data_IF_710228818829
#
_entry.id   IF_710228818829
#
_cell.length_a   1.000
_cell.length_b   1.000
_cell.length_c   1.000
_cell.angle_alpha   90.00
_cell.angle_beta   90.00
_cell.angle_gamma   90.00
#
_symmetry.space_group_name_H-M   'P 1'
#
loop_
_entity.id
_entity.type
_entity.pdbx_description
1 polymer ?
#
# COMPACT_ATOMS: atom_id res chain seq x y z
N UNK A 1 6.02 -0.16 62.82
CA UNK A 1 6.16 1.00 62.76
C UNK A 1 6.65 1.12 61.27
N UNK A 2 6.35 1.81 60.11
CA UNK A 2 7.18 1.59 58.79
C UNK A 2 9.00 1.75 58.74
N UNK A 3 9.37 1.25 57.64
CA UNK A 3 8.87 1.50 55.88
C UNK A 3 9.70 0.33 55.05
N UNK A 4 8.58 -0.03 54.24
CA UNK A 4 8.79 -0.67 53.45
C UNK A 4 10.01 0.42 52.15
N UNK A 5 11.00 -0.12 51.53
CA UNK A 5 11.93 0.22 49.95
C UNK A 5 11.79 -0.76 49.47
N UNK A 6 10.96 -1.43 48.40
CA UNK A 6 11.05 -2.24 47.65
C UNK A 6 10.97 -1.57 45.98
N UNK A 7 12.32 -1.42 45.70
CA UNK A 7 12.71 -0.99 44.30
C UNK A 7 11.93 -1.30 43.31
N UNK A 8 11.31 -0.66 42.88
CA UNK A 8 10.23 -0.57 41.51
C UNK A 8 11.21 0.12 40.48
N UNK A 9 11.95 -0.16 39.54
CA UNK A 9 12.79 0.14 38.55
C UNK A 9 13.31 -0.69 37.92
N UNK A 10 12.89 -1.67 37.07
CA UNK A 10 13.31 -2.28 35.56
C UNK A 10 12.14 -3.45 35.17
N UNK A 11 11.22 -2.86 35.30
CA UNK A 11 9.93 -3.45 34.25
C UNK A 11 9.07 -2.61 33.46
N UNK A 12 9.34 -1.61 33.26
CA UNK A 12 8.58 -0.60 31.95
C UNK A 12 8.92 -0.22 30.76
N UNK A 13 10.16 -0.71 30.79
CA UNK A 13 11.30 -0.02 29.54
C UNK A 13 10.86 -1.23 28.45
N UNK A 14 10.48 -2.44 28.84
CA UNK A 14 10.10 -3.68 27.46
C UNK A 14 8.31 -3.40 26.65
N UNK A 15 7.48 -2.83 27.84
CA UNK A 15 6.27 -2.73 27.02
C UNK A 15 6.15 -1.59 26.38
N UNK A 16 7.05 -0.61 26.26
CA UNK A 16 6.86 0.49 25.65
C UNK A 16 7.20 0.41 24.19
N UNK A 17 8.47 -0.47 23.88
CA UNK A 17 9.01 -0.48 22.58
C UNK A 17 8.28 -1.25 21.53
N UNK A 18 6.69 -1.65 21.90
CA UNK A 18 6.42 -2.66 20.78
C UNK A 18 4.94 -1.98 20.41
N UNK A 19 4.78 -0.65 20.30
CA UNK A 19 3.50 0.18 20.07
C UNK A 19 3.90 0.90 18.65
N UNK A 20 4.83 1.16 18.97
CA UNK A 20 5.49 2.36 17.23
C UNK A 20 5.97 1.81 16.29
N UNK A 21 5.34 0.04 15.97
CA UNK A 21 5.48 -0.13 14.37
C UNK A 21 3.57 -0.14 13.79
N UNK A 22 2.96 0.22 14.36
CA UNK A 22 1.96 0.54 13.85
C UNK A 22 1.72 1.79 12.96
N UNK A 23 2.74 2.54 12.56
CA UNK A 23 2.58 3.82 11.75
C UNK A 23 1.89 4.06 10.07
N UNK A 24 1.00 4.97 10.08
CA UNK A 24 0.93 4.98 8.86
C UNK A 24 -0.19 4.49 7.92
N UNK A 25 -1.37 4.43 7.69
CA UNK A 25 -2.63 4.15 7.00
C UNK A 25 -3.52 4.72 6.80
N UNK A 26 -3.33 6.39 7.35
CA UNK A 26 -4.21 7.41 6.91
C UNK A 26 -3.19 8.27 5.77
N UNK A 27 -1.98 8.30 4.89
CA UNK A 27 -1.76 8.57 3.86
C UNK A 27 -1.92 7.65 2.72
N UNK A 28 -2.44 5.99 2.99
CA UNK A 28 -2.84 5.51 1.63
C UNK A 28 -3.88 6.31 1.14
N UNK A 29 -4.85 6.50 2.12
CA UNK A 29 -6.20 7.59 1.55
C UNK A 29 -6.20 8.40 0.76
N UNK A 30 -5.06 9.39 0.69
CA UNK A 30 -4.81 10.16 0.09
C UNK A 30 -3.76 10.04 -1.14
N UNK A 31 -3.48 8.90 -1.15
CA UNK A 31 -2.53 8.52 -2.65
C UNK A 31 -3.70 7.88 -4.16
N UNK A 32 -2.90 8.42 -5.21
CA UNK A 32 -3.85 7.77 -6.66
C UNK A 32 -4.00 5.79 -5.81
N UNK A 33 -5.31 5.92 -6.32
CA UNK A 33 -6.15 4.46 -6.30
C UNK A 33 -5.48 3.96 -7.60
N UNK A 34 -4.93 3.11 -7.96
CA UNK A 34 -4.25 2.63 -8.79
C UNK A 34 -4.81 1.41 -9.67
N UNK A 35 -5.43 1.12 -8.53
CA UNK A 35 -7.13 0.15 -8.95
C UNK A 35 -7.92 0.46 -9.51
N UNK A 36 -8.49 1.59 -9.47
CA UNK A 36 -9.67 2.75 -9.71
C UNK A 36 -9.63 3.12 -11.14
N UNK A 37 -7.97 3.94 -11.37
CA UNK A 37 -7.34 4.04 -12.54
C UNK A 37 -7.60 3.21 -13.46
N UNK A 38 -6.70 1.95 -13.08
CA UNK A 38 -6.86 0.98 -14.12
C UNK A 38 -8.50 -0.22 -14.34
N UNK A 39 -9.28 0.02 -14.00
CA UNK A 39 -10.70 -0.51 -13.66
C UNK A 39 -11.19 -0.27 -14.93
N UNK A 40 -11.02 -2.17 -15.17
CA UNK A 40 -11.80 -2.26 -16.35
C UNK A 40 -13.33 -3.16 -16.50
N UNK A 41 -14.61 -2.81 -16.33
CA UNK A 41 -15.42 -3.50 -16.29
C UNK A 41 -15.72 -4.73 -17.25
N UNK A 42 -15.89 -5.91 -16.74
CA UNK A 42 -16.57 -6.96 -17.84
C UNK A 42 -17.86 -7.50 -17.41
N UNK A 43 -18.68 -6.36 -16.58
CA UNK A 43 -20.38 -6.35 -16.94
C UNK A 43 -20.65 -4.93 -16.83
N UNK A 44 -21.98 -4.40 -17.22
CA UNK A 44 -22.61 -3.48 -16.95
C UNK A 44 -22.58 -3.14 -15.39
N UNK A 45 -22.04 -2.01 -15.04
CA UNK A 45 -21.92 -1.55 -13.96
C UNK A 45 -23.68 -1.95 -13.77
N UNK A 46 -24.05 -2.16 -12.39
CA UNK A 46 -25.26 -2.04 -11.98
C UNK A 46 -25.81 -0.50 -11.02
N UNK A 47 -26.49 0.34 -11.43
CA UNK A 47 -26.70 1.20 -10.62
C UNK A 47 -26.50 0.96 -8.84
N UNK A 48 -25.97 1.59 -8.40
CA UNK A 48 -25.00 1.53 -7.19
C UNK A 48 -25.64 0.52 -6.29
N UNK A 49 -25.07 -0.94 -6.53
CA UNK A 49 -25.69 -1.51 -5.20
C UNK A 49 -26.00 -0.96 -3.80
N UNK A 50 -27.21 -0.90 -3.62
CA UNK A 50 -27.33 -0.45 -1.86
C UNK A 50 -27.05 -1.46 -0.63
N UNK A 51 -26.74 -2.57 -1.10
CA UNK A 51 -26.08 -3.47 -0.26
C UNK A 51 -24.49 -2.57 0.25
N UNK A 52 -25.10 -2.60 1.32
CA UNK A 52 -23.53 -2.09 2.67
C UNK A 52 -22.81 -2.70 2.35
N UNK A 53 -21.26 -3.21 1.61
CA UNK A 53 -20.69 -4.44 1.59
C UNK A 53 -19.40 -4.04 2.93
N UNK A 54 -19.74 -5.19 4.05
CA UNK A 54 -19.36 -4.15 5.29
C UNK A 54 -18.02 -4.63 4.91
N UNK A 55 -17.51 -5.80 4.37
CA UNK A 55 -15.76 -6.01 4.05
C UNK A 55 -15.55 -6.69 3.08
N UNK A 56 -14.83 -6.40 1.76
CA UNK A 56 -14.77 -7.24 1.00
C UNK A 56 -13.87 -8.27 1.45
N UNK A 57 -13.14 -9.82 1.06
CA UNK A 57 -12.38 -10.71 1.31
C UNK A 57 -11.56 -10.65 0.04
N UNK A 58 -10.44 -10.38 0.67
CA UNK A 58 -8.84 -10.02 -0.50
C UNK A 58 -8.39 -11.12 -0.36
N UNK A 59 -8.22 -12.36 -1.24
CA UNK A 59 -7.39 -13.43 -1.66
C UNK A 59 -6.15 -13.17 -2.35
N UNK A 60 -5.42 -13.54 -1.56
CA UNK A 60 -3.91 -13.11 -2.51
C UNK A 60 -3.51 -14.40 -2.96
N UNK A 61 -2.97 -14.71 -4.31
CA UNK A 61 -2.06 -15.44 -5.34
C UNK A 61 -1.20 -15.15 -5.80
N UNK A 62 -0.37 -16.30 -6.26
CA UNK A 62 0.60 -15.77 -7.52
C UNK A 62 -0.19 -15.58 -8.43
N UNK A 63 0.79 -14.78 -10.00
CA UNK A 63 0.01 -14.50 -11.14
C UNK A 63 0.10 -15.67 -11.72
N UNK A 64 1.04 -16.82 -11.72
CA UNK A 64 0.49 -18.10 -12.51
C UNK A 64 -0.96 -18.78 -12.09
N UNK A 65 -0.96 -18.16 -10.77
CA UNK A 65 -2.99 -19.18 -10.24
C UNK A 65 -3.65 -18.16 -10.09
N UNK A 66 -3.33 -17.27 -10.84
CA UNK A 66 -4.31 -15.52 -10.52
C UNK A 66 -5.83 -16.60 -11.27
N UNK A 67 -5.86 -16.65 -12.60
CA UNK A 67 -7.09 -17.28 -13.56
C UNK A 67 -7.54 -18.22 -13.09
N UNK A 68 -6.92 -19.64 -12.15
CA UNK A 68 -7.41 -20.35 -11.97
C UNK A 68 -8.02 -20.03 -10.43
N UNK A 69 -7.63 -19.46 -9.64
CA UNK A 69 -8.26 -18.99 -8.45
C UNK A 69 -9.37 -18.47 -8.60
N UNK A 70 -9.86 -17.60 -9.86
CA UNK A 70 -10.49 -16.73 -10.34
C UNK A 70 -11.30 -17.86 -10.87
N UNK A 71 -11.53 -18.76 -11.33
CA UNK A 71 -12.11 -19.95 -12.34
C UNK A 71 -13.43 -20.54 -11.23
N UNK A 72 -12.43 -20.83 -9.88
CA UNK A 72 -13.00 -21.48 -9.20
C UNK A 72 -14.26 -20.97 -8.08
N UNK A 73 -13.88 -19.45 -7.93
CA UNK A 73 -14.48 -18.58 -7.39
C UNK A 73 -16.23 -18.52 -8.09
N UNK A 74 -15.52 -18.59 -9.81
CA UNK A 74 -16.73 -18.19 -10.80
C UNK A 74 -17.48 -19.52 -11.08
N UNK A 75 -17.35 -20.52 -10.55
CA UNK A 75 -17.76 -21.80 -10.69
C UNK A 75 -18.64 -22.33 -10.01
N UNK A 76 -18.23 -21.65 -8.36
CA UNK A 76 -19.06 -21.19 -7.24
C UNK A 76 -20.09 -20.60 -7.56
N UNK A 77 -19.98 -19.51 -6.57
CA UNK A 77 -21.11 -18.73 -6.19
C UNK A 77 -21.01 -17.15 -6.87
N UNK A 78 -20.33 -17.04 -7.34
CA UNK A 78 -19.36 -15.58 -7.74
C UNK A 78 -19.45 -15.90 -9.33
N UNK A 79 -19.72 -14.01 -9.61
CA UNK A 79 -19.18 -13.58 -11.00
C UNK A 79 -18.05 -12.48 -11.04
N UNK A 80 -17.70 -12.23 -12.44
CA UNK A 80 -16.60 -11.48 -12.17
C UNK A 80 -17.28 -10.22 -13.10
N UNK A 81 -16.89 -8.96 -12.08
CA UNK A 81 -17.55 -7.65 -12.05
C UNK A 81 -16.25 -6.47 -13.01
N UNK A 82 -15.29 -6.95 -12.78
CA UNK A 82 -13.99 -6.39 -13.38
C UNK A 82 -13.03 -7.14 -13.19
N UNK A 83 -11.62 -6.17 -13.62
CA UNK A 83 -10.17 -6.40 -13.10
C UNK A 83 -9.91 -4.85 -13.20
N UNK A 84 -8.15 -4.89 -12.72
CA UNK A 84 -7.52 -3.84 -12.68
C UNK A 84 -6.41 -4.72 -13.01
N UNK A 85 -5.72 -4.06 -13.88
CA UNK A 85 -4.02 -4.86 -14.39
C UNK A 85 -3.23 -3.65 -14.55
N UNK A 86 -2.04 -3.61 -13.83
CA UNK A 86 -1.16 -2.61 -14.00
C UNK A 86 0.27 -2.99 -13.88
N UNK A 87 1.73 -1.80 -14.58
CA UNK A 87 2.83 -2.03 -14.10
C UNK A 87 2.98 -1.20 -13.03
N UNK A 88 3.98 -1.56 -11.77
CA UNK A 88 4.34 -0.15 -11.27
C UNK A 88 5.52 -0.53 -10.00
N UNK A 89 6.32 0.10 -9.93
CA UNK A 89 7.47 0.23 -9.02
C UNK A 89 7.14 1.04 -7.69
N UNK A 90 5.92 1.22 -7.30
CA UNK A 90 5.27 1.24 -6.41
C UNK A 90 4.12 0.84 -6.03
N UNK A 91 4.25 -0.04 -4.37
CA UNK A 91 3.10 -1.17 -4.48
C UNK A 91 1.97 -0.01 -3.71
N UNK A 92 1.41 -0.38 -4.59
CA UNK A 92 -0.51 0.24 -4.37
C UNK A 92 -0.66 0.22 -3.13
N UNK A 93 -1.62 1.39 -2.11
CA UNK A 93 -2.02 1.16 -1.19
C UNK A 93 -2.60 -0.19 -0.52
N UNK A 94 -2.73 -0.61 0.55
CA UNK A 94 -3.25 -1.62 0.99
C UNK A 94 -4.39 -1.74 1.06
N UNK A 95 -5.31 -0.26 1.75
CA UNK A 95 -6.54 -0.11 1.30
C UNK A 95 -7.07 0.16 -0.05
N UNK A 96 -6.72 0.56 -0.54
CA UNK A 96 -7.10 0.94 -2.02
C UNK A 96 -7.86 -0.35 -3.00
N UNK A 97 -7.24 -1.73 -2.24
CA UNK A 97 -8.00 -2.73 -3.09
C UNK A 97 -9.38 -3.23 -2.74
N UNK A 98 -9.15 -3.33 -1.23
CA UNK A 98 -10.91 -2.62 -0.46
C UNK A 98 -11.58 -1.78 -0.39
N UNK A 99 -11.42 -0.25 -0.94
CA UNK A 99 -11.68 0.83 -1.60
C UNK A 99 -12.67 0.59 -2.68
N UNK A 100 -11.98 -0.26 -3.56
CA UNK A 100 -12.25 -0.13 -5.39
C UNK A 100 -13.04 -1.53 -5.34
N UNK A 101 -13.49 -2.49 -4.34
CA UNK A 101 -14.17 -3.55 -4.06
C UNK A 101 -15.35 -3.14 -3.99
N UNK A 102 -15.77 -2.17 -2.40
CA UNK A 102 -16.31 -1.55 -2.24
C UNK A 102 -17.38 -1.14 -3.39
N UNK A 103 -16.91 0.13 -4.12
CA UNK A 103 -17.26 1.19 -5.32
C UNK A 103 -17.64 0.26 -5.97
N UNK A 104 -16.79 -1.25 -6.87
CA UNK A 104 -17.76 -1.90 -7.60
C UNK A 104 -18.43 -2.85 -7.46
N UNK A 105 -19.10 -2.84 -5.46
CA UNK A 105 -19.86 -4.05 -5.69
C UNK A 105 -19.28 -5.25 -5.29
N UNK A 106 -18.26 -5.71 -4.94
CA UNK A 106 -17.28 -6.90 -4.87
C UNK A 106 -17.16 -7.42 -3.78
N UNK A 107 -17.72 -8.51 -3.29
CA UNK A 107 -17.32 -9.19 -1.87
C UNK A 107 -16.13 -10.17 -2.02
N UNK A 108 -15.29 -10.45 -2.95
CA UNK A 108 -13.86 -11.13 -2.93
C UNK A 108 -13.27 -10.51 -3.71
N UNK A 109 -12.06 -10.16 -3.99
CA UNK A 109 -11.20 -9.88 -5.03
C UNK A 109 -9.95 -10.88 -4.82
N UNK A 110 -9.57 -11.03 -5.95
CA UNK A 110 -8.28 -12.17 -6.11
C UNK A 110 -7.59 -11.00 -6.76
N UNK A 111 -6.07 -10.99 -5.59
CA UNK A 111 -5.07 -10.09 -5.93
C UNK A 111 -3.64 -10.96 -6.59
N UNK A 112 -3.20 -10.63 -7.51
CA UNK A 112 -1.34 -11.25 -7.52
C UNK A 112 -0.56 -10.41 -7.96
N UNK A 113 0.34 -10.65 -7.39
CA UNK A 113 1.58 -9.81 -7.83
C UNK A 113 2.86 -10.54 -8.35
N UNK A 114 3.29 -10.23 -9.56
CA UNK A 114 4.82 -10.79 -10.10
C UNK A 114 5.81 -9.23 -10.10
N UNK A 115 7.19 -9.51 -9.38
CA UNK A 115 8.31 -9.41 -10.20
C UNK A 115 8.49 -9.06 -11.18
N UNK A 116 8.79 -8.39 -12.48
CA UNK A 116 9.44 -8.31 -13.79
C UNK A 116 10.51 -7.64 -13.91
N UNK A 117 10.72 -6.48 -13.62
CA UNK A 117 11.94 -6.23 -13.65
C UNK A 117 12.94 -5.54 -12.67
N UNK A 118 14.30 -5.53 -12.63
CA UNK A 118 15.11 -4.30 -11.46
C UNK A 118 16.30 -3.49 -12.78
N UNK A 119 15.74 -2.03 -12.34
CA UNK A 119 16.16 -0.79 -13.19
C UNK A 119 17.41 -0.34 -12.34
N UNK A 120 18.11 0.60 -13.04
CA UNK A 120 19.37 1.16 -12.32
C UNK A 120 19.52 2.29 -13.14
N UNK A 121 18.49 3.91 -11.87
CA UNK A 121 18.79 5.30 -12.67
C UNK A 121 19.75 5.73 -12.19
N UNK A 122 20.69 6.56 -13.09
CA UNK A 122 21.03 7.64 -11.94
C UNK A 122 20.26 9.04 -12.05
N UNK A 123 19.93 9.82 -10.78
CA UNK A 123 19.37 10.53 -10.30
C UNK A 123 20.16 11.74 -9.56
N UNK A 124 19.89 12.22 -9.87
CA UNK A 124 20.25 14.06 -9.76
C UNK A 124 20.09 14.61 -8.69
N UNK A 125 20.15 14.67 -7.32
CA UNK A 125 19.51 14.70 -5.68
C UNK A 125 20.46 16.10 -5.91
N UNK A 126 19.56 17.49 -5.74
CA UNK A 126 20.16 18.52 -4.55
C UNK A 126 20.56 18.57 -3.10
N UNK A 127 21.31 17.76 -2.47
CA UNK A 127 21.45 18.01 -1.07
C UNK A 127 21.52 19.71 -0.58
N UNK A 128 21.38 20.19 0.48
CA UNK A 128 21.67 21.20 1.05
C UNK A 128 22.76 20.74 2.18
N UNK A 129 23.96 20.86 2.08
CA UNK A 129 24.96 20.85 3.58
C UNK A 129 25.20 22.21 4.02
N UNK A 130 24.60 22.18 5.27
CA UNK A 130 24.78 23.17 6.29
C UNK A 130 26.35 23.72 6.32
N UNK A 131 25.92 25.34 7.00
CA UNK A 131 27.57 25.45 6.93
C UNK A 131 27.94 25.18 8.78
N UNK A 132 29.14 25.19 8.46
CA UNK A 132 29.89 25.41 9.62
C UNK A 132 30.72 26.43 10.47
N UNK A 133 30.50 26.53 11.71
CA UNK A 133 31.36 27.24 12.60
C UNK A 133 32.66 26.55 13.27
N UNK A 134 33.73 27.29 12.64
CA UNK A 134 34.89 26.99 12.94
C UNK A 134 35.61 27.70 13.83
N UNK A 135 36.32 27.49 14.86
CA UNK A 135 37.02 28.46 15.80
C UNK A 135 38.36 28.40 15.67
N UNK A 136 39.31 28.94 15.28
CA UNK A 136 40.81 29.18 15.12
C UNK A 136 41.05 30.35 16.23
N UNK A 137 42.00 30.13 16.95
CA UNK A 137 42.65 30.80 17.51
C UNK A 137 41.58 32.23 18.22
N UNK A 138 40.80 31.84 18.56
CA UNK A 138 39.85 32.52 19.54
C UNK A 138 38.77 33.04 19.02
N UNK A 139 38.99 33.05 17.21
CA UNK A 139 38.08 33.73 16.40
C UNK A 139 37.24 32.48 15.58
N UNK A 140 35.81 32.43 15.92
CA UNK A 140 34.99 31.97 15.22
C UNK A 140 34.05 32.62 13.77
N UNK A 141 34.68 31.66 12.64
CA UNK A 141 34.13 31.82 11.50
C UNK A 141 33.36 30.95 10.99
N UNK A 142 31.77 31.74 10.37
CA UNK A 142 30.65 30.83 10.30
C UNK A 142 30.72 30.47 8.63
N UNK A 143 30.87 29.38 8.11
CA UNK A 143 31.17 28.80 6.93
C UNK A 143 29.48 29.11 6.25
N UNK A 144 29.51 29.15 4.79
CA UNK A 144 27.89 29.37 4.21
C UNK A 144 27.87 28.35 3.54
N UNK A 145 26.53 27.54 4.06
CA UNK A 145 25.85 26.04 3.77
C UNK A 145 25.78 26.28 2.49
N UNK A 146 25.99 25.20 1.51
CA UNK A 146 25.60 25.07 -0.42
C UNK A 146 24.70 23.90 -0.92
N UNK A 147 24.12 24.20 -1.67
CA UNK A 147 23.49 22.83 -2.51
C UNK A 147 24.55 22.31 -2.87
N UNK A 148 24.79 20.77 -3.27
CA UNK A 148 25.69 20.49 -4.11
C UNK A 148 24.83 19.26 -4.79
N UNK A 149 25.01 18.97 -5.84
CA UNK A 149 24.47 18.18 -6.84
C UNK A 149 25.57 16.83 -6.27
N UNK A 150 24.14 15.94 -6.21
CA UNK A 150 24.62 14.25 -6.18
C UNK A 150 24.17 13.38 -6.98
N UNK A 151 24.79 12.90 -7.81
CA UNK A 151 24.56 11.78 -8.60
C UNK A 151 24.69 10.30 -7.78
N UNK A 152 22.93 10.34 -7.50
CA UNK A 152 22.63 8.76 -6.89
C UNK A 152 22.50 7.78 -7.88
N UNK A 153 22.57 6.36 -7.80
CA UNK A 153 22.48 5.06 -8.47
C UNK A 153 21.18 5.15 -7.54
N UNK A 154 20.00 4.59 -8.46
CA UNK A 154 18.45 4.76 -7.71
C UNK A 154 18.44 3.28 -8.19
N UNK A 155 17.97 2.67 -7.20
CA UNK A 155 17.27 0.95 -8.18
C UNK A 155 15.83 1.19 -8.09
N UNK A 156 15.26 0.95 -9.10
CA UNK A 156 13.91 0.59 -9.23
C UNK A 156 13.36 -0.84 -9.48
N UNK A 157 12.46 -1.30 -8.66
CA UNK A 157 11.78 -2.79 -8.77
C UNK A 157 10.37 -2.35 -9.50
N UNK A 158 10.25 -3.21 -10.72
CA UNK A 158 9.11 -3.31 -11.16
C UNK A 158 8.23 -4.70 -11.47
N UNK A 159 6.98 -4.51 -10.81
CA UNK A 159 5.92 -5.11 -10.58
C UNK A 159 4.59 -5.36 -11.33
N UNK A 160 4.22 -6.00 -12.17
CA UNK A 160 3.15 -6.28 -12.53
C UNK A 160 1.88 -6.54 -11.23
N UNK A 161 0.54 -5.84 -10.91
CA UNK A 161 0.02 -6.77 -10.32
C UNK A 161 -1.35 -6.55 -11.27
N UNK A 162 -2.11 -7.73 -10.94
CA UNK A 162 -3.46 -7.97 -11.54
C UNK A 162 -4.58 -8.17 -9.91
N UNK A 163 -5.93 -7.79 -10.35
CA UNK A 163 -6.38 -7.99 -9.61
C UNK A 163 -8.49 -8.28 -10.48
N UNK A 164 -8.58 -9.01 -9.40
CA UNK A 164 -9.89 -9.48 -10.60
C UNK A 164 -11.06 -9.37 -9.50
N UNK A 165 -12.38 -9.05 -9.17
CA UNK A 165 -13.37 -8.20 -8.94
C UNK A 165 -14.72 -9.12 -8.52
N UNK A 166 -14.89 -10.32 -7.59
CA UNK A 166 -16.01 -10.42 -8.27
C UNK A 166 -17.35 -10.24 -6.83
N UNK A 167 -18.44 -11.00 -7.66
CA UNK A 167 -19.76 -10.59 -6.77
C UNK A 167 -20.54 -11.77 -6.59
N UNK A 168 -21.27 -12.33 -5.63
CA UNK A 168 -22.22 -13.39 -5.34
C UNK A 168 -23.12 -12.88 -6.25
N UNK A 169 -23.55 -13.97 -7.14
CA UNK A 169 -24.84 -14.38 -8.37
C UNK A 169 -25.84 -13.94 -7.69
N UNK A 170 -26.07 -14.29 -6.34
CA UNK A 170 -27.35 -14.02 -5.55
C UNK A 170 -28.30 -12.72 -5.60
N UNK A 171 -26.80 -11.76 -5.85
CA UNK A 171 -27.10 -10.35 -5.49
C UNK A 171 -27.02 -9.77 -7.19
N UNK A 172 -26.86 -10.60 -8.13
CA UNK A 172 -26.70 -10.47 -9.41
C UNK A 172 -28.67 -10.54 -10.01
N UNK A 173 -29.11 -11.53 -9.46
CA UNK A 173 -30.41 -12.03 -9.42
C UNK A 173 -31.90 -11.05 -9.18
N UNK A 174 -31.55 -10.03 -8.48
CA UNK A 174 -32.25 -8.95 -8.03
C UNK A 174 -32.25 -7.83 -9.20
N UNK A 175 -32.74 -8.23 -10.32
CA UNK A 175 -33.40 -7.26 -12.00
C UNK A 175 -35.14 -7.68 -11.52
N UNK A 176 -35.49 -6.86 -11.43
CA UNK A 176 -36.71 -6.63 -12.21
C UNK A 176 -37.24 -7.19 -13.92
#
# INVERSE_FOLDING_TARGET
MNFNTFSVGRLGALLLSMILFSGCSILDGLTENQYKTNFLWEMAPETESTVKIETPDIQRTTMQNHDARVNELAFNEHQVVGAAEFHSSRTPGRTHLARQARTVGAHVVVSSTKYVRKEQELVNRREYIPGEQITVNGTTVTTRGRWINQVEVQTNYYHDYKATFLRRKSEALILP
#
